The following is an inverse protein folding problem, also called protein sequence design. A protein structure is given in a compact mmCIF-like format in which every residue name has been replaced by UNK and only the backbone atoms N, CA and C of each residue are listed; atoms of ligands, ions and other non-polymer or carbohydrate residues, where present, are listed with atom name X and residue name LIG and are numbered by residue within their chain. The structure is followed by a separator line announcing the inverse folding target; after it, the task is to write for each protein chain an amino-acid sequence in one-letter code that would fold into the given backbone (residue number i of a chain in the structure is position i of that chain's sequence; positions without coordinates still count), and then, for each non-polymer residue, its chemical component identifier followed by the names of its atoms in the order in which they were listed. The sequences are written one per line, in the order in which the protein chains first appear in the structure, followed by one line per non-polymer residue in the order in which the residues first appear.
data_IF_450179649905
#
_entry.id   IF_450179649905
#
_cell.length_a   1.000
_cell.length_b   1.000
_cell.length_c   1.000
_cell.angle_alpha   90.00
_cell.angle_beta   90.00
_cell.angle_gamma   90.00
#
_symmetry.space_group_name_H-M   'P 1'
#
loop_
_entity.id
_entity.type
_entity.pdbx_description
1 polymer ?
#
# COMPACT_ATOMS: atom_id res chain seq x y z
N UNK A 1 0.62 18.48 21.96
CA UNK A 1 0.48 17.78 23.33
C UNK A 1 0.48 16.42 23.44
N UNK A 2 1.64 15.52 24.13
CA UNK A 2 1.54 14.54 24.29
C UNK A 2 -0.03 13.75 25.09
N UNK A 3 -0.25 13.26 24.32
CA UNK A 3 -1.43 12.76 25.50
C UNK A 3 -1.33 11.94 26.65
N UNK A 4 -1.92 12.12 27.54
CA UNK A 4 -1.79 11.76 28.56
C UNK A 4 -2.18 10.06 29.00
N UNK A 5 -1.09 9.57 29.65
CA UNK A 5 -1.63 8.39 29.25
C UNK A 5 -3.02 7.77 30.16
N UNK A 6 -3.72 6.35 29.97
CA UNK A 6 -5.23 6.19 30.84
C UNK A 6 -4.50 5.05 32.03
N UNK A 7 -5.15 5.32 33.00
CA UNK A 7 -4.85 4.31 34.02
C UNK A 7 -6.10 3.14 33.80
N UNK A 8 -6.02 2.19 33.67
CA UNK A 8 -7.08 1.41 33.42
C UNK A 8 -7.43 -0.10 34.18
N UNK A 9 -8.51 -0.17 34.88
CA UNK A 9 -8.72 -1.50 35.85
C UNK A 9 -9.37 -2.28 35.04
N UNK A 10 -9.09 -3.56 34.09
CA UNK A 10 -9.15 -4.28 33.65
C UNK A 10 -10.00 -6.07 34.20
N UNK A 11 -10.67 -6.28 33.89
CA UNK A 11 -11.71 -7.69 33.97
C UNK A 11 -11.26 -8.59 33.27
N UNK A 12 -11.11 -9.70 33.15
CA UNK A 12 -10.84 -10.91 32.73
C UNK A 12 -11.97 -12.48 33.43
N UNK A 13 -12.36 -13.15 32.33
CA UNK A 13 -13.37 -14.18 32.63
C UNK A 13 -12.10 -15.32 31.61
N UNK A 14 -12.67 -16.58 32.52
CA UNK A 14 -12.06 -17.81 31.45
C UNK A 14 -12.15 -17.65 29.90
N UNK A 15 -10.68 -18.37 29.88
CA UNK A 15 -10.45 -18.35 27.97
C UNK A 15 -10.35 -17.28 27.42
N UNK A 16 -10.53 -16.07 28.13
CA UNK A 16 -10.35 -14.98 27.51
C UNK A 16 -8.74 -14.54 26.74
N UNK A 17 -8.62 -13.97 26.18
CA UNK A 17 -7.28 -13.23 25.16
C UNK A 17 -6.66 -11.80 25.22
N UNK A 18 -6.30 -11.29 25.71
CA UNK A 18 -5.94 -9.80 25.93
C UNK A 18 -4.42 -9.43 25.46
N UNK A 19 -4.49 -8.47 24.35
CA UNK A 19 -3.75 -8.54 23.68
C UNK A 19 -2.79 -6.42 24.35
N UNK A 20 -1.71 -6.71 25.56
CA UNK A 20 -0.85 -5.79 25.70
C UNK A 20 -0.54 -4.74 24.85
N UNK A 21 -0.42 -5.14 23.86
CA UNK A 21 0.03 -4.00 22.34
C UNK A 21 -1.38 -3.38 21.93
N UNK A 22 -2.57 -4.03 21.96
CA UNK A 22 -3.73 -3.27 21.32
C UNK A 22 -4.16 -2.30 23.00
N UNK A 23 -3.79 -2.82 24.19
CA UNK A 23 -3.97 -1.53 25.08
C UNK A 23 -3.28 -0.32 25.06
N UNK A 24 -1.66 -0.61 24.45
CA UNK A 24 -0.81 0.41 24.56
C UNK A 24 -1.72 1.35 23.54
N UNK A 25 -1.93 1.02 22.05
CA UNK A 25 -2.56 1.44 21.27
C UNK A 25 -3.76 2.94 21.68
N UNK A 26 -4.88 1.74 22.63
CA UNK A 26 -5.45 2.74 23.57
C UNK A 26 -5.19 3.51 24.18
N UNK A 27 -3.64 3.97 24.29
CA UNK A 27 -3.14 4.74 25.48
C UNK A 27 -2.88 4.60 26.84
N UNK A 28 -3.64 3.15 27.06
CA UNK A 28 -3.56 2.48 28.55
C UNK A 28 -2.28 2.58 28.62
N UNK A 29 -2.20 3.09 30.17
CA UNK A 29 -0.79 2.88 30.80
C UNK A 29 -0.64 1.35 31.59
N UNK A 30 0.04 0.50 30.71
CA UNK A 30 0.72 -0.76 31.36
C UNK A 30 1.37 -1.05 32.41
N UNK A 31 1.96 -0.09 33.06
CA UNK A 31 2.56 -0.11 34.11
C UNK A 31 2.25 0.08 35.53
N UNK A 32 1.12 0.83 35.52
CA UNK A 32 0.36 1.51 36.50
C UNK A 32 -1.13 0.76 36.62
N UNK A 33 -1.67 0.15 34.99
CA UNK A 33 -3.00 -0.19 35.03
C UNK A 33 -3.02 -1.90 35.66
N UNK A 34 -3.87 -2.51 36.23
CA UNK A 34 -4.12 -3.42 37.09
C UNK A 34 -5.29 -4.55 36.51
N UNK A 35 -5.24 -5.71 36.35
CA UNK A 35 -6.26 -6.86 35.58
C UNK A 35 -6.52 -7.83 36.75
N UNK A 36 -8.12 -8.25 37.27
CA UNK A 36 -8.74 -9.02 37.54
C UNK A 36 -9.20 -10.06 37.07
N UNK A 37 -8.42 -11.06 37.18
CA UNK A 37 -8.58 -12.57 36.70
C UNK A 37 -10.01 -13.05 37.38
N UNK A 38 -11.20 -13.74 37.26
CA UNK A 38 -12.28 -13.80 38.23
C UNK A 38 -12.31 -13.67 39.21
N UNK A 39 -12.23 -12.12 39.47
CA UNK A 39 -12.50 -11.27 40.43
C UNK A 39 -10.76 -11.45 41.86
N UNK A 40 -9.76 -12.10 40.90
CA UNK A 40 -8.88 -12.29 41.56
C UNK A 40 -7.67 -11.30 41.11
N UNK A 41 -7.13 -10.03 41.64
CA UNK A 41 -6.20 -9.33 41.43
C UNK A 41 -5.02 -9.94 41.06
N UNK A 42 -4.10 -9.98 39.94
CA UNK A 42 -3.26 -10.61 39.42
C UNK A 42 -1.81 -9.98 39.84
N UNK A 43 -1.32 -9.80 40.35
CA UNK A 43 0.36 -9.16 41.01
C UNK A 43 1.44 -10.08 40.35
N UNK A 44 1.01 -11.19 40.58
CA UNK A 44 2.59 -12.34 39.77
C UNK A 44 2.96 -13.34 41.05
N UNK A 45 3.82 -13.40 40.42
CA UNK A 45 4.32 -14.18 41.77
C UNK A 45 5.85 -15.08 41.19
N UNK A 46 6.97 -15.65 42.27
CA UNK A 46 8.42 -16.13 41.74
C UNK A 46 8.09 -17.52 41.34
N UNK A 47 9.28 -17.48 40.36
CA UNK A 47 9.43 -18.75 39.62
C UNK A 47 9.53 -20.22 40.30
N UNK A 48 9.16 -21.09 39.89
CA UNK A 48 9.08 -22.87 40.55
C UNK A 48 10.21 -23.04 40.56
N UNK A 49 11.19 -23.77 41.38
CA UNK A 49 12.21 -24.86 41.14
C UNK A 49 12.29 -25.73 39.81
N UNK A 50 12.99 -25.84 39.38
CA UNK A 50 13.58 -26.42 37.77
C UNK A 50 12.38 -26.14 36.75
N UNK A 51 11.71 -25.69 36.44
CA UNK A 51 10.49 -25.49 35.37
C UNK A 51 10.79 -23.56 35.33
N UNK A 52 11.70 -23.47 34.25
CA UNK A 52 11.83 -22.28 33.84
C UNK A 52 10.93 -21.71 33.23
N UNK A 53 10.43 -20.07 33.40
CA UNK A 53 9.56 -19.31 33.27
C UNK A 53 7.79 -20.02 33.75
N UNK A 54 8.17 -21.07 34.78
CA UNK A 54 6.56 -20.88 35.51
C UNK A 54 6.72 -20.31 36.48
N UNK A 55 5.52 -19.68 37.28
CA UNK A 55 5.82 -19.13 38.49
C UNK A 55 4.38 -19.66 39.46
N UNK A 56 4.57 -19.35 40.51
CA UNK A 56 3.67 -19.85 41.55
C UNK A 56 3.71 -20.51 42.55
N UNK A 57 2.99 -20.95 43.76
CA UNK A 57 2.98 -21.80 44.76
C UNK A 57 3.06 -22.55 44.83
N UNK A 58 3.95 -23.69 45.21
CA UNK A 58 3.89 -25.12 45.76
C UNK A 58 3.11 -25.54 46.84
N UNK A 59 1.99 -26.48 46.61
CA UNK A 59 1.83 -27.00 48.47
C UNK A 59 2.55 -27.93 48.85
N UNK A 60 2.17 -28.27 50.35
CA UNK A 60 3.12 -29.17 50.87
C UNK A 60 3.56 -30.53 49.84
N UNK A 61 2.97 -31.11 48.96
CA UNK A 61 3.05 -31.97 48.17
C UNK A 61 4.01 -32.00 46.84
N UNK A 62 4.30 -30.41 47.11
CA UNK A 62 5.39 -30.17 45.86
C UNK A 62 4.75 -29.85 44.27
N UNK A 63 2.92 -29.87 44.51
CA UNK A 63 1.89 -30.04 43.51
C UNK A 63 1.91 -28.18 43.16
N UNK A 64 1.28 -27.73 42.18
CA UNK A 64 1.09 -26.20 41.99
C UNK A 64 -0.61 -25.93 42.60
N UNK A 65 -0.25 -25.43 43.67
CA UNK A 65 -1.48 -24.32 44.64
C UNK A 65 -2.45 -23.68 43.40
N UNK A 66 -3.59 -24.68 43.78
CA UNK A 66 -4.96 -23.99 42.42
C UNK A 66 -5.75 -22.61 43.03
N UNK A 67 -5.32 -22.51 44.19
CA UNK A 67 -6.20 -21.59 45.04
C UNK A 67 -5.58 -20.19 44.87
N UNK A 68 -4.31 -20.29 44.27
CA UNK A 68 -3.79 -18.96 43.84
C UNK A 68 -3.47 -18.89 42.89
N UNK A 69 -3.59 -17.77 41.59
CA UNK A 69 -3.25 -17.95 40.70
C UNK A 69 -1.65 -18.40 40.39
N UNK A 70 -0.91 -18.87 38.85
CA UNK A 70 0.12 -19.33 38.14
C UNK A 70 0.24 -19.00 37.13
N UNK A 71 1.40 -18.97 36.31
CA UNK A 71 1.81 -17.92 35.19
C UNK A 71 2.66 -18.97 34.37
N UNK A 72 2.68 -19.14 33.46
CA UNK A 72 4.05 -19.39 32.52
C UNK A 72 4.06 -18.83 31.19
N UNK A 73 5.23 -17.95 31.51
CA UNK A 73 5.29 -17.04 30.52
C UNK A 73 6.53 -17.74 29.34
N UNK A 74 6.06 -17.86 27.79
CA UNK A 74 6.80 -18.30 26.61
C UNK A 74 7.18 -17.34 26.06
N UNK A 75 8.32 -16.70 26.00
CA UNK A 75 9.01 -15.44 25.31
C UNK A 75 8.49 -15.80 23.75
N UNK A 76 8.58 -14.95 23.26
CA UNK A 76 7.86 -14.57 21.48
C UNK A 76 9.93 -14.72 21.03
N UNK A 77 10.81 -13.93 21.51
CA UNK A 77 12.20 -14.38 20.86
C UNK A 77 12.97 -13.73 21.92
N UNK A 78 14.35 -14.07 21.74
CA UNK A 78 15.34 -13.81 22.59
C UNK A 78 16.04 -12.17 23.46
N UNK A 79 15.27 -11.32 22.87
CA UNK A 79 15.68 -10.39 22.65
C UNK A 79 14.87 -9.07 23.44
N UNK A 80 13.24 -9.10 22.72
CA UNK A 80 12.49 -8.02 23.14
C UNK A 80 11.59 -8.43 24.50
N UNK A 81 12.03 -9.40 25.46
CA UNK A 81 10.96 -8.99 26.58
C UNK A 81 9.79 -9.41 26.70
N UNK A 82 8.97 -9.70 25.30
CA UNK A 82 7.85 -9.72 24.74
C UNK A 82 7.61 -11.27 25.07
N UNK A 83 6.34 -11.89 25.53
CA UNK A 83 6.01 -13.04 25.09
C UNK A 83 4.12 -13.25 25.56
N UNK A 84 3.65 -14.73 25.40
CA UNK A 84 2.77 -14.90 25.82
C UNK A 84 2.68 -15.28 27.34
N UNK A 85 1.57 -14.81 27.80
CA UNK A 85 1.97 -14.91 29.60
C UNK A 85 0.48 -16.07 29.98
N UNK A 86 0.70 -17.15 29.92
CA UNK A 86 -0.53 -17.98 30.13
C UNK A 86 -1.10 -18.22 31.96
N UNK A 87 -2.38 -17.66 32.13
CA UNK A 87 -2.33 -17.66 33.94
C UNK A 87 -3.30 -18.54 34.08
N UNK A 88 -3.14 -19.38 34.99
CA UNK A 88 -4.46 -20.63 35.18
C UNK A 88 -4.78 -20.54 36.76
N UNK A 89 -6.06 -20.41 36.94
CA UNK A 89 -6.65 -19.92 38.19
C UNK A 89 -7.67 -21.25 38.49
N UNK A 90 -7.39 -21.90 39.52
CA UNK A 90 -8.31 -23.16 39.81
C UNK A 90 -8.49 -23.88 38.48
N UNK A 91 -9.96 -24.37 37.58
CA UNK A 91 -10.10 -24.67 36.30
C UNK A 91 -10.36 -23.84 35.07
N UNK A 92 -9.68 -22.55 35.07
CA UNK A 92 -9.72 -21.07 34.54
C UNK A 92 -8.61 -20.79 34.10
N UNK A 93 -8.47 -20.56 32.54
CA UNK A 93 -7.66 -20.11 31.86
C UNK A 93 -7.28 -18.72 31.57
N UNK A 94 -6.41 -17.88 31.58
CA UNK A 94 -6.53 -16.67 30.89
C UNK A 94 -5.08 -16.40 29.97
N UNK A 95 -5.28 -15.67 28.82
CA UNK A 95 -3.95 -15.14 28.36
C UNK A 95 -3.78 -13.85 28.26
N UNK A 96 -2.55 -13.53 28.45
CA UNK A 96 -2.25 -12.50 28.16
C UNK A 96 -1.12 -12.40 26.79
N UNK A 97 -1.72 -11.29 25.18
CA UNK A 97 -0.27 -11.75 24.10
C UNK A 97 0.07 -10.37 24.42
N UNK A 98 2.04 -10.56 24.34
CA UNK A 98 2.93 -9.14 24.15
C UNK A 98 3.03 -8.75 25.58
N UNK A 99 2.87 -9.85 26.93
CA UNK A 99 3.21 -9.65 27.66
C UNK A 99 4.54 -9.47 28.44
N UNK A 100 4.93 -7.23 28.33
CA UNK A 100 6.16 -7.48 28.88
C UNK A 100 6.88 -8.15 29.88
N UNK A 101 7.97 -9.17 30.23
CA UNK A 101 8.29 -9.05 31.51
C UNK A 101 9.60 -8.62 32.60
N UNK A 102 9.67 -7.41 31.33
CA UNK A 102 10.40 -6.32 32.00
C UNK A 102 10.03 -5.19 32.85
N UNK A 103 8.72 -4.31 31.61
CA UNK A 103 7.68 -3.46 32.41
C UNK A 103 6.75 -4.04 33.22
N UNK A 104 6.95 -5.51 33.88
CA UNK A 104 5.53 -6.10 34.36
C UNK A 104 4.58 -5.39 33.53
N UNK A 105 3.71 -6.07 32.85
CA UNK A 105 2.34 -5.20 31.68
C UNK A 105 1.44 -5.77 32.75
N UNK A 106 0.58 -4.86 33.27
CA UNK A 106 -0.71 -4.58 34.14
C UNK A 106 -0.44 -4.81 35.26
N UNK A 107 0.90 -4.54 35.67
CA UNK A 107 1.59 -4.79 37.24
C UNK A 107 1.39 -5.88 37.47
N UNK A 108 2.08 -6.56 36.80
CA UNK A 108 2.02 -8.37 37.08
C UNK A 108 3.25 -8.35 37.11
N UNK A 109 4.02 -9.19 38.30
CA UNK A 109 5.78 -9.23 38.49
C UNK A 109 5.88 -10.53 38.41
N UNK A 110 6.55 -10.74 37.64
CA UNK A 110 7.60 -12.41 37.52
C UNK A 110 8.74 -12.41 37.75
N UNK A 111 8.61 -12.61 39.15
CA UNK A 111 10.67 -13.14 39.72
C UNK A 111 11.13 -14.25 38.80
N UNK A 112 12.34 -14.38 38.14
CA UNK A 112 12.42 -14.84 37.46
C UNK A 112 13.95 -15.37 38.48
N UNK A 113 14.18 -16.39 38.81
CA UNK A 113 14.75 -17.34 39.73
C UNK A 113 15.88 -18.48 39.10
N UNK A 114 14.91 -19.10 37.95
CA UNK A 114 16.02 -19.89 37.29
C UNK A 114 17.11 -19.03 36.41
N UNK A 115 18.53 -20.25 36.02
CA UNK A 115 19.64 -19.72 35.16
C UNK A 115 19.26 -19.16 33.47
N UNK A 116 17.89 -20.46 33.45
CA UNK A 116 17.64 -19.95 31.87
C UNK A 116 17.03 -18.22 31.61
N UNK A 117 16.24 -17.83 32.95
CA UNK A 117 15.21 -16.87 32.86
C UNK A 117 15.99 -15.86 32.89
N UNK A 118 17.00 -16.09 34.01
CA UNK A 118 17.99 -14.73 34.56
C UNK A 118 19.14 -14.18 33.28
N UNK A 119 19.64 -15.63 32.74
CA UNK A 119 20.17 -15.19 31.45
C UNK A 119 19.23 -14.53 30.37
N UNK A 120 17.92 -14.93 30.14
CA UNK A 120 16.85 -14.41 29.04
C UNK A 120 17.05 -12.37 29.42
N UNK A 121 16.88 -12.37 31.17
CA UNK A 121 16.88 -11.33 31.39
C UNK A 121 17.95 -10.64 30.77
N UNK A 122 19.14 -11.07 31.29
CA UNK A 122 20.51 -10.55 31.51
C UNK A 122 20.49 -10.04 29.57
N UNK A 123 20.22 -11.37 28.93
CA UNK A 123 20.68 -10.87 27.41
C UNK A 123 19.66 -9.68 27.00
N UNK A 124 18.38 -9.53 27.24
CA UNK A 124 17.82 -8.42 26.95
C UNK A 124 18.31 -7.06 27.41
N UNK A 125 18.74 -7.01 28.94
CA UNK A 125 19.19 -6.04 29.55
C UNK A 125 20.24 -5.63 28.80
N UNK A 126 21.43 -6.32 28.32
CA UNK A 126 22.08 -6.16 27.40
C UNK A 126 21.99 -5.51 26.39
N UNK A 127 21.26 -6.00 25.93
CA UNK A 127 20.47 -5.43 24.21
C UNK A 127 19.71 -3.99 24.51
N UNK A 128 19.27 -4.02 25.56
CA UNK A 128 18.21 -2.86 26.06
C UNK A 128 19.59 -1.51 26.60
N UNK A 129 20.69 -2.21 26.97
CA UNK A 129 21.63 -1.43 27.49
C UNK A 129 22.47 -1.00 26.20
N UNK A 130 22.67 -1.85 25.09
CA UNK A 130 22.84 -1.44 23.89
C UNK A 130 22.18 -0.55 23.23
N UNK A 131 20.71 -0.44 22.79
CA UNK A 131 20.45 0.29 22.77
C UNK A 131 19.76 2.02 23.28
N UNK A 132 19.95 1.69 24.54
CA UNK A 132 20.21 3.01 25.60
C UNK A 132 21.27 3.37 25.75
N UNK A 133 22.63 3.25 25.28
CA UNK A 133 23.73 3.48 25.25
C UNK A 133 23.74 4.57 23.95
N UNK A 134 23.26 3.68 22.74
CA UNK A 134 22.81 4.49 21.61
C UNK A 134 21.55 5.27 21.71
N UNK A 135 21.09 5.67 22.73
CA UNK A 135 20.21 6.80 23.29
C UNK A 135 20.78 7.82 24.00
N UNK A 136 21.42 7.70 24.74
CA UNK A 136 22.30 8.66 25.92
C UNK A 136 23.52 9.96 25.18
N UNK A 137 24.21 9.18 23.97
CA UNK A 137 24.77 10.08 23.18
C UNK A 137 23.87 10.94 21.62
N UNK A 138 22.47 11.41 22.14
CA UNK A 138 22.19 12.03 21.54
C UNK A 138 23.16 13.76 21.88
N UNK A 139 23.45 14.14 21.21
CA UNK A 139 23.99 14.48 20.55
C UNK A 139 24.06 13.56 19.31
N UNK A 140 22.99 13.44 18.75
CA UNK A 140 22.39 12.88 17.05
C UNK A 140 23.41 12.43 16.47
N UNK A 141 24.13 11.23 16.65
CA UNK A 141 24.67 10.68 15.67
C UNK A 141 23.90 10.30 14.45
N UNK A 142 24.08 11.11 13.58
CA UNK A 142 22.95 11.58 11.89
C UNK A 142 23.85 10.39 11.00
N UNK A 143 23.47 8.95 10.76
CA UNK A 143 23.47 8.04 9.93
C UNK A 143 24.04 9.12 8.88
N UNK A 144 25.48 9.59 8.71
CA UNK A 144 26.02 10.23 7.58
C UNK A 144 26.06 9.13 6.08
N UNK A 145 25.27 9.52 5.22
CA UNK A 145 24.96 8.81 4.07
C UNK A 145 25.53 9.16 2.94
N UNK A 146 25.91 8.29 2.05
CA UNK A 146 27.06 9.04 0.30
C UNK A 146 25.86 9.59 -0.57
N UNK A 147 27.03 10.61 -0.97
CA UNK A 147 26.29 11.25 -2.02
C UNK A 147 26.05 10.62 -3.28
N UNK A 148 25.08 10.83 -3.81
CA UNK A 148 25.03 10.26 -5.36
C UNK A 148 26.39 10.82 -6.48
N UNK A 149 27.27 9.91 -7.33
CA UNK A 149 27.90 10.85 -7.79
C UNK A 149 27.17 11.01 -9.19
N UNK A 150 28.07 11.28 -10.15
CA UNK A 150 27.86 12.02 -11.80
C UNK A 150 27.90 10.68 -12.72
N UNK A 151 29.03 9.74 -12.23
CA UNK A 151 29.29 8.46 -13.02
C UNK A 151 28.84 7.08 -12.71
N UNK A 152 27.61 7.38 -11.64
CA UNK A 152 27.23 5.74 -10.96
C UNK A 152 26.30 5.45 -11.88
N UNK A 153 25.92 3.68 -11.85
CA UNK A 153 25.23 3.27 -12.72
C UNK A 153 23.82 3.53 -11.82
N UNK A 154 22.57 4.39 -12.37
CA UNK A 154 21.82 4.68 -11.27
C UNK A 154 20.75 3.81 -12.66
N UNK A 155 20.03 3.09 -12.33
CA UNK A 155 18.89 2.55 -12.97
C UNK A 155 17.19 2.52 -12.66
N UNK A 156 16.25 2.18 -13.13
CA UNK A 156 14.83 1.74 -12.92
C UNK A 156 15.21 0.32 -12.64
N UNK A 157 14.05 -0.04 -11.49
CA UNK A 157 13.55 -1.56 -11.63
C UNK A 157 14.18 -2.95 -12.33
N UNK A 158 13.40 -1.94 -13.26
CA UNK A 158 13.72 -3.03 -14.81
C UNK A 158 14.78 -3.05 -15.53
N UNK A 159 15.95 -1.92 -14.98
CA UNK A 159 17.26 -1.95 -15.94
C UNK A 159 17.13 -0.99 -16.92
N UNK A 160 16.19 -0.19 -17.08
CA UNK A 160 16.70 1.14 -17.74
C UNK A 160 17.68 2.27 -16.89
N UNK A 161 18.39 3.26 -17.98
CA UNK A 161 19.70 3.43 -16.89
C UNK A 161 19.11 5.50 -17.44
N UNK A 162 19.54 5.70 -15.95
CA UNK A 162 18.84 6.87 -15.78
C UNK A 162 19.74 7.99 -16.11
N UNK A 163 20.32 9.21 -16.76
CA UNK A 163 21.23 9.40 -17.67
C UNK A 163 21.66 11.33 -16.69
N UNK A 164 22.41 10.50 -15.82
CA UNK A 164 22.97 11.45 -14.66
C UNK A 164 23.77 12.68 -15.56
N UNK A 165 23.50 14.10 -15.11
CA UNK A 165 23.97 15.35 -15.25
C UNK A 165 24.11 16.22 -13.96
N UNK A 166 25.79 16.45 -13.44
CA UNK A 166 25.18 17.22 -12.51
C UNK A 166 25.27 18.90 -12.99
N UNK A 167 24.84 19.35 -12.84
CA UNK A 167 24.31 21.05 -12.87
C UNK A 167 25.02 21.55 -12.10
N UNK A 168 24.15 21.69 -10.71
CA UNK A 168 24.50 22.77 -9.61
C UNK A 168 25.38 22.30 -8.94
N UNK A 169 25.43 20.66 -8.60
CA UNK A 169 26.58 19.82 -8.34
C UNK A 169 27.85 20.11 -8.75
N UNK A 170 28.69 20.58 -9.88
CA UNK A 170 30.00 20.28 -10.64
C UNK A 170 30.78 21.02 -9.83
N UNK A 171 30.40 21.81 -8.43
CA UNK A 171 31.45 22.47 -7.45
C UNK A 171 31.83 21.58 -6.72
N UNK A 172 31.16 20.43 -6.60
CA UNK A 172 31.32 19.60 -5.28
C UNK A 172 31.79 18.37 -5.94
N UNK A 173 32.65 17.94 -5.56
CA UNK A 173 33.63 16.79 -6.87
C UNK A 173 34.39 15.30 -5.79
N UNK A 174 34.32 14.19 -5.57
CA UNK A 174 34.76 13.26 -5.45
C UNK A 174 35.73 12.86 -6.47
N UNK A 175 37.18 12.43 -6.31
CA UNK A 175 38.29 12.61 -7.34
C UNK A 175 38.02 12.58 -8.77
N UNK A 176 37.19 13.93 -8.66
CA UNK A 176 36.82 14.85 -9.77
C UNK A 176 35.51 14.15 -10.39
N UNK A 177 34.63 13.81 -9.20
CA UNK A 177 33.80 13.77 -10.01
C UNK A 177 31.91 13.77 -9.35
N UNK A 178 31.44 14.86 -10.17
CA UNK A 178 30.51 15.90 -9.07
C UNK A 178 29.27 14.90 -8.66
N UNK A 179 29.11 15.05 -7.40
CA UNK A 179 27.78 15.09 -7.05
C UNK A 179 26.09 14.96 -7.46
N UNK A 180 25.38 14.70 -7.52
CA UNK A 180 24.17 14.65 -7.80
C UNK A 180 23.27 15.64 -6.76
N UNK A 181 22.51 17.02 -7.20
CA UNK A 181 21.46 17.46 -6.46
C UNK A 181 20.15 16.72 -6.75
N UNK A 182 19.61 17.49 -5.80
CA UNK A 182 18.14 17.47 -5.96
C UNK A 182 17.43 17.31 -7.58
N UNK A 183 17.48 18.58 -7.81
CA UNK A 183 17.26 18.74 -9.59
C UNK A 183 17.95 18.52 -10.67
N UNK A 184 18.99 18.07 -10.25
CA UNK A 184 19.79 17.55 -11.13
C UNK A 184 19.75 16.06 -11.56
N UNK A 185 18.99 15.82 -10.69
CA UNK A 185 17.96 13.78 -10.69
C UNK A 185 17.00 14.06 -11.32
N UNK A 186 16.00 15.15 -10.48
CA UNK A 186 14.36 15.47 -11.00
C UNK A 186 14.54 15.39 -12.83
N UNK A 187 13.84 14.71 -13.20
CA UNK A 187 12.94 14.80 -14.29
C UNK A 187 14.49 14.37 -15.42
N UNK A 188 15.51 13.56 -14.68
CA UNK A 188 16.77 12.94 -15.70
C UNK A 188 15.91 11.86 -16.03
N UNK A 189 16.29 11.77 -17.57
CA UNK A 189 16.10 11.11 -19.05
C UNK A 189 16.49 9.53 -18.11
N UNK A 190 15.45 8.69 -18.32
CA UNK A 190 15.85 7.30 -18.30
C UNK A 190 15.48 6.39 -20.13
N UNK A 191 16.99 5.27 -19.93
CA UNK A 191 17.12 5.11 -21.35
C UNK A 191 17.06 3.73 -21.30
N UNK A 192 16.98 2.64 -22.72
CA UNK A 192 16.82 1.98 -22.95
C UNK A 192 15.92 0.65 -21.68
N UNK A 193 14.99 1.21 -20.95
CA UNK A 193 14.21 0.66 -19.95
C UNK A 193 13.55 -0.56 -20.56
N UNK A 194 13.92 -1.59 -20.55
CA UNK A 194 12.66 -2.88 -21.53
C UNK A 194 11.71 -3.16 -20.72
N UNK A 195 11.05 -2.03 -20.07
CA UNK A 195 9.65 -2.72 -19.28
C UNK A 195 8.70 -2.99 -20.26
N UNK A 196 8.14 -4.30 -20.52
CA UNK A 196 7.02 -4.40 -21.07
C UNK A 196 5.48 -4.91 -20.33
N UNK A 197 4.73 -4.43 -20.79
CA UNK A 197 3.33 -4.65 -19.89
C UNK A 197 2.49 -5.41 -21.18
N UNK A 198 1.99 -7.00 -21.18
CA UNK A 198 1.49 -7.92 -21.63
C UNK A 198 2.40 -7.86 -23.51
N UNK A 199 3.66 -7.93 -23.41
CA UNK A 199 4.27 -7.24 -24.33
C UNK A 199 4.52 -6.42 -25.09
N UNK A 200 3.47 -5.32 -24.58
CA UNK A 200 4.11 -3.49 -24.87
C UNK A 200 4.77 -3.39 -24.45
N UNK A 201 5.73 -2.44 -25.44
CA UNK A 201 6.65 -1.58 -24.63
C UNK A 201 6.08 -0.25 -24.13
N UNK A 202 6.25 -0.28 -22.39
CA UNK A 202 5.84 0.68 -22.00
C UNK A 202 7.43 1.38 -20.72
N UNK A 203 8.02 1.83 -21.45
CA UNK A 203 9.48 2.28 -20.51
C UNK A 203 9.36 3.05 -19.70
N UNK A 204 10.03 3.82 -18.63
CA UNK A 204 10.41 4.60 -17.79
C UNK A 204 11.12 5.39 -18.51
N UNK A 205 10.50 6.77 -18.42
CA UNK A 205 11.31 7.35 -19.34
C UNK A 205 12.07 8.70 -18.70
N UNK A 206 11.50 9.18 -17.61
CA UNK A 206 12.23 10.05 -16.24
C UNK A 206 11.90 9.68 -15.34
N UNK A 207 13.00 10.44 -14.41
CA UNK A 207 12.67 10.74 -12.55
C UNK A 207 11.53 11.54 -12.64
N UNK A 208 10.73 11.21 -11.66
CA UNK A 208 9.59 12.38 -10.98
C UNK A 208 9.62 12.57 -9.85
N UNK A 209 9.91 11.59 -8.90
CA UNK A 209 10.32 11.76 -7.62
C UNK A 209 11.40 11.63 -7.52
N UNK A 210 12.39 12.68 -6.20
CA UNK A 210 13.42 11.90 -5.59
C UNK A 210 13.42 12.67 -4.10
N UNK A 211 12.17 13.30 -2.98
CA UNK A 211 12.09 13.67 -2.10
C UNK A 211 12.33 12.75 -0.70
N UNK A 212 12.51 11.22 -1.19
CA UNK A 212 12.91 10.21 -0.23
C UNK A 212 14.85 10.08 -0.13
N UNK A 213 14.85 10.89 -0.91
CA UNK A 213 16.28 10.34 -1.46
C UNK A 213 17.48 11.54 -0.54
N UNK A 214 17.21 13.04 -0.23
CA UNK A 214 17.50 14.21 0.17
C UNK A 214 18.23 14.15 0.86
N UNK A 215 19.43 14.78 1.21
CA UNK A 215 19.75 15.30 2.72
C UNK A 215 19.55 16.10 3.40
N UNK A 216 19.63 16.41 4.23
CA UNK A 216 19.10 17.14 5.50
C UNK A 216 20.08 18.68 4.77
N UNK A 217 20.95 18.66 4.56
CA UNK A 217 22.05 20.03 4.74
C UNK A 217 22.08 20.15 3.20
N UNK A 218 21.76 21.68 2.10
CA UNK A 218 22.15 21.95 1.50
C UNK A 218 22.94 22.64 0.94
N UNK A 219 23.76 22.42 -0.62
CA UNK A 219 24.76 22.54 -1.41
C UNK A 219 24.49 23.19 -2.36
N UNK A 220 25.03 24.79 -2.48
CA UNK A 220 24.44 25.42 -3.37
C UNK A 220 22.57 25.03 -3.37
N UNK A 221 22.67 25.82 -2.24
CA UNK A 221 20.85 25.73 -2.33
C UNK A 221 19.80 24.60 -2.57
N UNK A 222 20.40 23.55 -2.87
CA UNK A 222 19.77 22.46 -3.30
C UNK A 222 20.14 21.35 -2.30
N UNK A 223 19.19 20.29 -2.38
CA UNK A 223 19.31 19.04 -1.22
C UNK A 223 20.27 18.17 -2.24
N UNK A 224 20.96 17.18 -1.56
CA UNK A 224 22.53 16.38 -2.41
C UNK A 224 21.42 14.96 -2.17
N UNK A 225 21.20 14.30 -3.28
CA UNK A 225 20.87 13.44 -3.52
C UNK A 225 21.55 11.46 -3.13
N UNK A 226 20.73 11.08 -2.21
CA UNK A 226 21.72 10.22 -0.84
C UNK A 226 21.76 8.35 -1.42
N UNK A 227 22.57 7.36 -1.69
CA UNK A 227 22.86 6.44 -2.58
C UNK A 227 21.71 5.56 -1.95
N UNK A 228 22.20 5.58 -0.42
CA UNK A 228 21.44 4.51 0.23
C UNK A 228 19.99 4.68 0.42
N UNK A 229 19.38 5.93 -0.16
CA UNK A 229 17.68 5.97 -0.10
C UNK A 229 17.09 6.32 -1.31
N UNK A 230 17.76 5.81 -2.72
CA UNK A 230 17.45 6.17 -4.08
C UNK A 230 16.74 5.27 -4.29
N UNK A 231 16.12 3.89 -3.67
CA UNK A 231 15.13 3.24 -3.42
C UNK A 231 13.66 4.18 -3.21
N UNK A 232 13.67 5.01 -2.83
CA UNK A 232 12.69 6.10 -2.64
C UNK A 232 12.33 6.85 -4.35
N UNK A 233 13.21 7.17 -4.27
CA UNK A 233 13.03 7.63 -5.95
C UNK A 233 12.05 7.40 -7.04
N UNK A 234 11.50 7.81 -7.73
CA UNK A 234 10.24 7.33 -8.83
C UNK A 234 10.82 7.79 -9.85
N UNK A 235 10.26 6.89 -10.99
CA UNK A 235 9.89 6.91 -12.48
C UNK A 235 8.71 7.22 -12.70
N UNK A 236 8.59 8.05 -13.69
CA UNK A 236 7.07 8.63 -14.42
C UNK A 236 6.08 7.35 -14.55
N UNK A 237 6.55 6.17 -14.56
CA UNK A 237 5.74 5.21 -14.09
C UNK A 237 5.33 4.58 -12.69
N UNK A 238 5.83 5.28 -11.71
CA UNK A 238 5.94 4.89 -10.20
C UNK A 238 6.77 4.07 -9.83
N UNK A 239 7.37 3.92 -10.53
CA UNK A 239 8.96 2.63 -10.09
C UNK A 239 9.90 2.87 -9.33
N UNK A 240 10.50 2.61 -8.44
CA UNK A 240 11.73 2.21 -7.72
C UNK A 240 12.91 2.61 -8.65
N UNK A 241 14.17 3.26 -8.23
CA UNK A 241 15.21 3.27 -8.92
C UNK A 241 16.01 2.29 -7.87
N UNK A 242 17.28 1.94 -8.59
CA UNK A 242 18.20 1.15 -7.94
C UNK A 242 19.91 1.68 -7.90
N UNK A 243 20.31 2.10 -7.29
CA UNK A 243 22.18 2.36 -7.40
C UNK A 243 22.77 1.07 -7.22
N UNK A 244 23.91 1.07 -7.81
CA UNK A 244 25.35 0.31 -7.25
C UNK A 244 26.15 1.22 -6.25
N UNK A 245 25.82 0.91 -5.01
CA UNK A 245 26.36 1.46 -3.95
C UNK A 245 27.76 2.09 -4.21
N UNK A 246 28.57 2.80 -3.86
CA UNK A 246 29.85 3.22 -4.40
C UNK A 246 30.29 4.11 -3.25
N UNK A 247 30.94 4.19 -2.00
CA UNK A 247 31.71 5.32 -1.05
C UNK A 247 32.28 6.25 -1.41
N UNK A 248 31.07 7.34 -1.02
CA UNK A 248 32.18 8.61 -1.66
C UNK A 248 32.53 9.49 -0.19
N UNK A 249 33.46 10.43 -0.31
CA UNK A 249 34.06 11.16 0.16
C UNK A 249 32.85 12.46 1.43
N UNK A 250 32.26 12.34 0.20
CA UNK A 250 30.65 13.79 0.61
C UNK A 250 29.78 12.44 1.13
N UNK A 251 29.39 12.73 2.46
CA UNK A 251 28.32 12.02 3.44
C UNK A 251 27.68 13.07 4.41
N UNK A 252 26.29 13.00 3.80
CA UNK A 252 25.49 13.81 4.53
C UNK A 252 24.41 13.21 5.39
N UNK A 253 24.10 13.95 6.27
CA UNK A 253 23.11 13.62 7.30
C UNK A 253 21.21 13.54 6.33
N UNK A 254 21.08 12.40 6.68
CA UNK A 254 19.50 12.09 5.62
C UNK A 254 18.19 13.15 6.27
N UNK A 255 17.34 13.89 5.51
CA UNK A 255 16.52 14.71 5.65
C UNK A 255 15.42 14.65 6.70
N UNK A 256 15.32 12.96 7.34
CA UNK A 256 14.48 11.97 7.89
C UNK A 256 13.92 12.73 9.07
N UNK A 257 12.91 13.70 9.01
CA UNK A 257 12.25 14.07 10.65
C UNK A 257 11.57 12.43 11.72
N UNK A 258 12.35 12.28 12.43
CA UNK A 258 11.40 11.01 13.66
C UNK A 258 9.91 11.07 13.21
N UNK A 259 9.25 12.42 13.62
CA UNK A 259 7.93 12.86 13.04
C UNK A 259 7.04 11.81 11.90
N UNK A 260 7.93 12.25 10.85
CA UNK A 260 7.64 11.54 9.98
C UNK A 260 7.88 10.40 9.37
N UNK A 261 8.91 9.51 10.27
CA UNK A 261 9.49 8.56 10.55
C UNK A 261 9.09 6.58 10.48
N UNK A 262 9.27 5.96 9.63
CA UNK A 262 9.18 4.56 10.15
C UNK A 262 7.82 4.21 10.65
N UNK A 263 7.10 4.81 11.24
CA UNK A 263 5.99 4.23 11.51
C UNK A 263 4.75 4.29 10.11
N UNK A 264 5.05 4.87 9.47
CA UNK A 264 4.77 5.08 7.95
C UNK A 264 5.29 3.80 6.96
N UNK A 265 5.99 3.31 7.56
CA UNK A 265 7.32 2.00 6.48
C UNK A 265 6.95 0.73 7.00
N UNK A 266 5.49 0.42 7.87
CA UNK A 266 5.45 -0.94 8.28
C UNK A 266 3.52 -0.38 7.60
N UNK A 267 2.86 0.38 7.47
CA UNK A 267 1.58 0.52 6.55
C UNK A 267 2.16 0.91 5.53
N UNK A 268 2.43 0.48 4.16
CA UNK A 268 1.91 0.96 2.47
C UNK A 268 0.21 1.07 3.16
N UNK A 269 0.07 2.01 3.62
CA UNK A 269 -1.52 2.20 3.32
C UNK A 269 -1.45 3.21 2.36
N UNK A 270 -1.58 1.72 1.20
CA UNK A 270 -2.25 1.90 -0.34
C UNK A 270 -3.44 2.59 -0.13
N UNK A 271 -3.36 3.87 -0.27
CA UNK A 271 -4.59 4.33 -0.51
C UNK A 271 -5.20 3.66 -1.77
N UNK A 272 -6.72 3.30 -1.52
CA UNK A 272 -7.19 3.11 -2.69
C UNK A 272 -8.29 4.12 -3.28
N UNK A 273 -8.37 4.44 -4.43
CA UNK A 273 -9.39 5.68 -4.67
C UNK A 273 -10.30 4.89 -6.04
N UNK A 274 -11.30 5.36 -6.23
CA UNK A 274 -12.45 5.49 -6.91
C UNK A 274 -11.93 5.01 -8.08
N UNK A 275 -12.14 3.54 -9.00
CA UNK A 275 -11.82 3.02 -10.37
C UNK A 275 -13.24 3.80 -11.32
N UNK A 276 -12.20 4.60 -11.82
CA UNK A 276 -13.44 5.41 -12.91
C UNK A 276 -13.21 4.93 -14.90
N UNK A 277 -14.22 4.43 -15.22
CA UNK A 277 -14.41 4.38 -16.53
C UNK A 277 -14.84 5.68 -17.30
N UNK A 278 -13.92 6.38 -18.46
CA UNK A 278 -15.11 7.46 -19.37
C UNK A 278 -14.81 7.38 -20.51
N UNK A 279 -15.95 7.22 -20.49
CA UNK A 279 -16.24 7.89 -22.06
C UNK A 279 -16.13 9.07 -22.58
N UNK A 280 -15.27 9.14 -23.95
CA UNK A 280 -14.55 10.78 -24.54
C UNK A 280 -15.57 10.17 -26.44
N UNK A 281 -16.94 11.14 -25.97
CA UNK A 281 -17.21 10.86 -27.45
C UNK A 281 -17.13 11.94 -28.33
N UNK A 282 -16.64 11.94 -29.78
CA UNK A 282 -16.01 13.08 -30.59
C UNK A 282 -16.66 13.07 -31.85
N UNK A 283 -16.71 13.93 -32.92
CA UNK A 283 -16.78 13.78 -33.92
C UNK A 283 -15.74 13.78 -34.81
N UNK A 284 -14.50 13.95 -34.55
CA UNK A 284 -13.35 13.80 -34.98
C UNK A 284 -12.00 13.03 -34.18
N UNK A 285 -11.25 12.26 -34.74
CA UNK A 285 -10.01 12.12 -33.79
C UNK A 285 -9.17 12.88 -33.41
N UNK A 286 -9.11 13.94 -33.69
CA UNK A 286 -8.43 15.00 -33.07
C UNK A 286 -8.58 16.25 -32.58
N UNK A 287 -10.45 16.34 -32.44
CA UNK A 287 -11.62 17.23 -31.65
C UNK A 287 -11.18 17.41 -29.94
N UNK A 288 -10.40 18.21 -29.62
CA UNK A 288 -9.83 18.17 -27.94
C UNK A 288 -11.53 18.48 -27.09
N UNK A 289 -12.64 18.96 -27.40
CA UNK A 289 -13.85 18.84 -26.82
C UNK A 289 -14.46 17.73 -26.79
N UNK A 290 -15.48 17.67 -25.46
CA UNK A 290 -16.27 16.34 -26.17
C UNK A 290 -17.91 16.83 -26.41
N UNK A 291 -18.67 15.87 -26.98
CA UNK A 291 -19.88 16.06 -27.37
C UNK A 291 -20.68 15.43 -26.46
N UNK A 292 -21.66 16.14 -26.17
CA UNK A 292 -22.52 15.57 -25.30
C UNK A 292 -23.70 14.95 -25.61
N UNK A 293 -23.58 13.79 -24.69
CA UNK A 293 -24.78 12.70 -24.97
C UNK A 293 -25.85 13.14 -24.06
N UNK A 294 -27.28 13.29 -24.92
CA UNK A 294 -28.26 13.27 -23.93
C UNK A 294 -29.45 12.20 -23.79
N UNK A 295 -29.32 11.39 -24.99
CA UNK A 295 -29.86 9.85 -24.86
C UNK A 295 -28.49 8.94 -25.11
N UNK A 296 -28.89 7.96 -24.72
CA UNK A 296 -27.91 6.57 -24.85
C UNK A 296 -28.93 5.38 -24.57
N UNK A 297 -28.34 4.32 -25.11
CA UNK A 297 -29.21 2.65 -24.84
C UNK A 297 -28.12 2.08 -23.67
N UNK A 298 -28.55 1.49 -22.36
CA UNK A 298 -27.82 0.76 -21.94
C UNK A 298 -28.60 -0.78 -21.66
N UNK A 299 -27.81 -1.92 -22.36
CA UNK A 299 -28.31 -2.96 -22.92
C UNK A 299 -29.32 -3.07 -23.45
N UNK A 300 -30.24 -2.12 -24.11
CA UNK A 300 -30.94 -1.69 -24.72
C UNK A 300 -31.89 -1.04 -23.83
N UNK A 301 -31.94 -0.48 -22.73
CA UNK A 301 -32.59 0.12 -21.59
C UNK A 301 -32.45 1.91 -21.76
N UNK A 302 -33.61 2.61 -22.49
CA UNK A 302 -33.27 3.63 -22.60
C UNK A 302 -32.87 5.02 -21.08
N UNK A 303 -31.75 5.70 -21.60
CA UNK A 303 -31.67 6.89 -20.61
C UNK A 303 -31.29 7.89 -21.08
N UNK A 304 -32.73 8.83 -21.21
CA UNK A 304 -32.62 10.41 -21.58
C UNK A 304 -32.78 11.01 -20.23
N UNK A 305 -32.64 12.76 -20.74
CA UNK A 305 -32.48 13.65 -19.84
C UNK A 305 -32.67 14.45 -20.37
N UNK A 306 -32.95 16.22 -19.89
CA UNK A 306 -33.38 17.15 -20.10
C UNK A 306 -31.80 17.91 -20.90
N UNK A 307 -30.64 17.67 -20.07
CA UNK A 307 -29.50 17.75 -20.18
C UNK A 307 -28.57 16.86 -19.88
N UNK A 308 -27.14 17.74 -20.65
CA UNK A 308 -26.46 16.06 -20.79
C UNK A 308 -25.92 14.98 -19.97
N UNK A 309 -26.15 13.69 -20.54
CA UNK A 309 -25.47 12.48 -19.20
C UNK A 309 -24.07 12.95 -18.99
N UNK A 310 -24.25 12.26 -17.79
CA UNK A 310 -22.45 12.79 -17.21
C UNK A 310 -22.05 11.36 -16.26
N UNK A 311 -22.82 10.27 -15.87
CA UNK A 311 -22.74 9.47 -15.07
C UNK A 311 -23.46 8.34 -14.74
N UNK A 312 -22.84 6.93 -14.59
CA UNK A 312 -24.09 5.49 -14.63
C UNK A 312 -23.21 4.89 -13.44
N UNK A 313 -23.79 4.44 -12.16
CA UNK A 313 -23.51 3.59 -11.90
C UNK A 313 -24.26 1.93 -12.18
N UNK A 314 -23.76 1.49 -12.34
CA UNK A 314 -24.23 -0.32 -13.24
C UNK A 314 -23.89 -1.02 -11.89
N UNK A 315 -24.86 -1.53 -11.36
CA UNK A 315 -24.48 -3.35 -10.52
C UNK A 315 -24.48 -4.69 -11.57
N UNK A 316 -22.81 -5.35 -11.16
CA UNK A 316 -22.53 -6.31 -11.57
C UNK A 316 -23.73 -7.24 -12.31
N UNK A 317 -24.65 -7.28 -11.07
CA UNK A 317 -25.91 -8.15 -12.16
C UNK A 317 -26.91 -7.56 -13.01
N UNK A 318 -26.84 -6.43 -13.62
CA UNK A 318 -27.01 -6.04 -14.60
C UNK A 318 -26.51 -5.61 -15.62
N UNK A 319 -24.89 -6.31 -15.47
CA UNK A 319 -23.98 -6.32 -16.44
C UNK A 319 -24.35 -7.97 -17.40
N UNK A 320 -24.25 -8.23 -18.59
CA UNK A 320 -24.56 -9.77 -19.09
C UNK A 320 -23.55 -10.49 -18.88
N UNK A 321 -23.88 -11.77 -18.85
CA UNK A 321 -22.60 -12.62 -19.77
C UNK A 321 -22.10 -12.30 -20.98
N UNK A 322 -20.78 -12.35 -21.58
CA UNK A 322 -20.46 -12.23 -22.78
C UNK A 322 -21.20 -13.45 -23.70
N UNK A 323 -22.09 -12.18 -25.09
CA UNK A 323 -22.88 -13.37 -25.97
C UNK A 323 -21.42 -13.62 -26.97
N UNK A 324 -20.65 -13.09 -27.07
CA UNK A 324 -19.28 -13.42 -28.53
C UNK A 324 -18.76 -14.52 -27.42
N UNK A 325 -18.86 -15.62 -28.45
CA UNK A 325 -18.21 -17.16 -27.94
C UNK A 325 -16.44 -16.94 -28.46
N UNK A 326 -16.49 -16.36 -29.33
CA UNK A 326 -15.07 -16.68 -30.22
C UNK A 326 -14.09 -15.24 -28.99
N UNK A 327 -14.87 -14.30 -28.35
CA UNK A 327 -14.12 -13.19 -27.65
C UNK A 327 -13.62 -13.94 -26.44
N UNK A 328 -15.50 -15.05 -25.85
CA UNK A 328 -14.79 -15.24 -24.67
C UNK A 328 -14.36 -16.64 -24.28
N UNK A 329 -13.76 -17.24 -25.48
CA UNK A 329 -13.19 -18.51 -25.15
C UNK A 329 -11.55 -17.96 -25.53
N UNK A 330 -11.09 -16.93 -25.84
CA UNK A 330 -10.19 -16.27 -25.84
C UNK A 330 -9.73 -15.87 -24.87
N UNK A 331 -10.96 -14.96 -23.97
CA UNK A 331 -10.07 -14.84 -22.78
C UNK A 331 -10.32 -15.78 -21.87
N UNK A 332 -11.19 -16.95 -21.38
CA UNK A 332 -10.87 -18.26 -20.84
C UNK A 332 -9.51 -18.87 -21.34
N UNK A 333 -8.74 -19.05 -22.36
CA UNK A 333 -7.82 -19.33 -22.54
C UNK A 333 -6.50 -18.14 -22.11
N UNK A 334 -6.64 -16.99 -22.27
CA UNK A 334 -5.57 -16.12 -21.72
C UNK A 334 -5.88 -15.86 -20.61
N UNK A 335 -6.96 -16.08 -19.40
CA UNK A 335 -6.82 -15.52 -18.03
C UNK A 335 -7.31 -17.10 -17.45
N UNK A 336 -6.97 -17.02 -16.57
CA UNK A 336 -7.17 -18.07 -15.43
C UNK A 336 -8.38 -18.37 -15.08
N UNK A 337 -8.80 -19.47 -14.42
CA UNK A 337 -10.41 -19.69 -13.94
C UNK A 337 -10.63 -18.20 -12.65
N UNK A 338 -9.41 -17.86 -12.11
CA UNK A 338 -10.01 -16.95 -10.91
C UNK A 338 -10.60 -15.15 -11.33
N UNK A 339 -11.04 -15.28 -12.84
CA UNK A 339 -11.17 -14.12 -13.13
C UNK A 339 -13.08 -14.70 -13.55
N UNK A 340 -13.64 -13.68 -13.77
CA UNK A 340 -15.24 -13.56 -14.19
C UNK A 340 -15.56 -12.64 -15.33
N UNK A 341 -16.09 -12.62 -16.81
CA UNK A 341 -15.99 -12.02 -17.74
C UNK A 341 -17.43 -11.67 -18.01
N UNK A 342 -17.56 -10.50 -18.02
CA UNK A 342 -18.86 -9.50 -18.12
C UNK A 342 -18.98 -8.40 -19.23
N UNK A 343 -20.47 -7.99 -20.15
CA UNK A 343 -20.04 -7.11 -21.34
C UNK A 343 -21.59 -6.42 -20.47
N UNK A 344 -21.38 -5.18 -20.80
CA UNK A 344 -22.05 -4.15 -21.36
C UNK A 344 -21.79 -2.83 -22.65
N UNK A 345 -23.66 -3.18 -22.75
CA UNK A 345 -24.03 -2.94 -24.05
C UNK A 345 -24.10 -0.96 -24.24
N UNK A 346 -23.57 -0.44 -24.88
CA UNK A 346 -23.89 1.15 -25.12
C UNK A 346 -24.33 1.17 -26.57
N UNK A 347 -25.29 1.59 -26.34
CA UNK A 347 -25.95 2.49 -27.88
C UNK A 347 -26.31 3.74 -28.23
N UNK A 348 -25.88 4.72 -29.23
CA UNK A 348 -26.08 6.49 -29.28
C UNK A 348 -26.19 6.50 -30.80
N UNK A 349 -26.35 7.80 -30.85
CA UNK A 349 -26.51 8.00 -32.54
C UNK A 349 -25.88 6.60 -33.50
N UNK A 350 -25.12 6.58 -34.31
CA UNK A 350 -24.65 5.38 -35.24
C UNK A 350 -24.06 4.60 -34.51
N UNK A 351 -23.59 4.32 -32.97
CA UNK A 351 -22.53 3.61 -32.97
C UNK A 351 -23.26 2.80 -31.87
N UNK A 352 -22.53 1.15 -32.05
CA UNK A 352 -23.03 0.45 -30.77
C UNK A 352 -21.44 0.12 -30.24
N UNK A 353 -21.57 0.03 -29.05
CA UNK A 353 -20.40 0.36 -28.17
C UNK A 353 -20.43 -1.46 -27.22
N UNK A 354 -19.87 -2.21 -27.24
CA UNK A 354 -19.31 -3.86 -26.61
C UNK A 354 -18.49 -3.50 -25.69
N UNK A 355 -18.61 -3.19 -24.41
CA UNK A 355 -17.42 -3.00 -23.52
C UNK A 355 -17.16 -4.51 -22.59
N UNK A 356 -16.25 -5.01 -22.41
CA UNK A 356 -15.90 -6.30 -21.85
C UNK A 356 -15.42 -5.80 -20.29
N UNK A 357 -15.54 -6.73 -19.79
CA UNK A 357 -14.77 -6.68 -18.28
C UNK A 357 -14.19 -7.91 -18.03
N UNK A 358 -13.02 -8.13 -17.53
CA UNK A 358 -12.29 -9.16 -17.41
C UNK A 358 -12.28 -8.98 -15.77
N UNK A 359 -12.88 -9.67 -14.55
CA UNK A 359 -12.95 -9.30 -13.51
C UNK A 359 -12.56 -10.20 -12.97
N UNK A 360 -10.66 -9.64 -11.99
CA UNK A 360 -10.17 -11.19 -11.02
C UNK A 360 -11.20 -11.00 -9.61
N UNK A 361 -11.32 -12.03 -9.29
CA UNK A 361 -12.29 -12.55 -8.00
C UNK A 361 -11.57 -12.45 -6.94
N UNK A 362 -10.27 -12.19 -7.10
CA UNK A 362 -9.63 -12.50 -5.70
C UNK A 362 -8.48 -11.10 -5.69
N UNK A 363 -8.46 -10.40 -4.62
CA UNK A 363 -7.56 -9.25 -4.35
C UNK A 363 -6.18 -9.48 -3.71
N UNK A 364 -5.26 -9.10 -4.41
CA UNK A 364 -3.82 -9.39 -4.52
C UNK A 364 -3.84 -8.60 -2.72
N UNK A 365 -2.47 -9.88 -1.72
CA UNK A 365 -2.28 -9.84 -0.34
C UNK A 365 -1.87 -8.41 -0.35
N UNK A 366 -1.23 -7.87 -1.09
CA UNK A 366 -0.97 -6.30 -1.08
C UNK A 366 -1.99 -5.51 -0.78
N UNK A 367 -3.25 -5.32 -1.14
CA UNK A 367 -4.74 -4.35 -1.02
C UNK A 367 -4.68 -5.02 -0.22
N UNK A 368 -5.49 -6.10 0.49
CA UNK A 368 -5.86 -6.85 1.55
C UNK A 368 -6.26 -5.74 2.98
N UNK A 369 -5.96 -5.42 3.11
CA UNK A 369 -5.36 -4.09 4.40
C UNK A 369 -6.52 -2.82 3.94
N UNK A 370 -5.84 -2.43 3.07
CA UNK A 370 -6.31 -1.06 2.25
C UNK A 370 -7.96 -1.15 2.25
N UNK A 371 -8.29 -2.85 1.81
CA UNK A 371 -9.69 -2.80 1.43
C UNK A 371 -10.69 -2.87 2.36
N UNK A 372 -10.20 -3.36 3.41
CA UNK A 372 -11.09 -3.46 4.46
C UNK A 372 -11.07 -1.80 4.95
N UNK A 373 -10.46 -1.40 4.87
CA UNK A 373 -10.78 0.23 5.11
C UNK A 373 -11.72 1.02 3.93
N UNK A 374 -11.78 0.97 2.96
CA UNK A 374 -12.17 1.67 1.75
C UNK A 374 -13.81 1.82 1.71
N UNK A 375 -14.21 2.83 1.86
CA UNK A 375 -15.45 3.14 1.95
C UNK A 375 -16.38 2.20 0.58
N UNK A 376 -15.92 2.42 -0.12
CA UNK A 376 -16.47 1.85 -2.02
C UNK A 376 -16.01 0.64 -2.20
N UNK A 377 -16.13 -0.10 -1.29
CA UNK A 377 -15.75 -1.50 -1.50
C UNK A 377 -16.24 -2.50 -2.36
N UNK A 378 -17.51 -1.78 -3.29
CA UNK A 378 -18.02 -2.47 -4.10
C UNK A 378 -17.55 -1.90 -5.51
N UNK A 379 -16.49 -1.06 -5.26
CA UNK A 379 -15.95 -0.31 -6.59
C UNK A 379 -15.01 -1.23 -7.41
N UNK A 380 -14.27 -2.42 -5.98
CA UNK A 380 -13.32 -3.03 -6.04
C UNK A 380 -11.60 -2.40 -5.85
N UNK A 381 -10.61 -3.21 -5.99
CA UNK A 381 -10.02 -3.05 -5.49
C UNK A 381 -8.34 -3.10 -7.09
N UNK A 382 -8.09 -1.76 -7.23
CA UNK A 382 -7.05 -1.37 -8.66
C UNK A 382 -7.66 0.10 -9.94
N UNK A 383 -7.67 -0.26 -11.25
CA UNK A 383 -8.22 0.44 -11.69
C UNK A 383 -8.47 0.18 -13.42
N UNK A 384 -9.27 0.29 -14.35
CA UNK A 384 -9.38 -0.19 -15.22
C UNK A 384 -8.49 -0.06 -15.89
N UNK A 385 -7.53 -1.08 -16.92
CA UNK A 385 -6.99 -0.91 -17.72
C UNK A 385 -7.52 -1.62 -19.18
N UNK A 386 -7.16 -0.42 -19.92
CA UNK A 386 -8.14 -1.09 -21.64
C UNK A 386 -6.84 -1.88 -21.94
N UNK A 387 -7.08 -2.96 -22.49
CA UNK A 387 -6.67 -4.16 -23.23
C UNK A 387 -6.49 -4.26 -24.68
N UNK A 388 -6.15 -3.04 -25.35
CA UNK A 388 -6.17 -2.72 -27.06
C UNK A 388 -5.89 -4.45 -27.70
N UNK A 389 -4.97 -5.24 -27.33
CA UNK A 389 -4.95 -6.42 -28.27
C UNK A 389 -6.33 -6.99 -28.43
N UNK A 390 -7.37 -7.19 -27.86
CA UNK A 390 -8.43 -7.57 -27.89
C UNK A 390 -9.66 -6.60 -28.44
N UNK A 391 -9.39 -5.42 -28.10
CA UNK A 391 -10.20 -4.65 -28.95
C UNK A 391 -10.34 -4.44 -30.52
N UNK A 392 -11.89 -4.01 -30.91
CA UNK A 392 -12.06 -4.18 -32.53
C UNK A 392 -13.41 -3.31 -32.44
N UNK A 393 -12.88 -3.02 -33.90
CA UNK A 393 -13.78 -1.98 -34.40
C UNK A 393 -14.26 -1.98 -35.96
N UNK A 394 -15.62 -2.52 -36.10
CA UNK A 394 -16.34 -3.15 -37.27
C UNK A 394 -17.14 -1.90 -37.62
N UNK A 395 -16.64 -1.50 -39.00
CA UNK A 395 -17.54 -0.62 -39.82
C UNK A 395 -18.09 -0.99 -40.39
N UNK A 396 -19.60 -1.31 -40.17
CA UNK A 396 -20.88 -1.97 -41.05
C UNK A 396 -21.58 -0.49 -42.10
N UNK A 397 -21.65 -1.15 -43.26
CA UNK A 397 -22.26 0.02 -44.45
C UNK A 397 -24.13 -0.29 -44.11
N UNK A 398 -24.82 0.66 -43.42
CA UNK A 398 -26.47 0.84 -43.53
C UNK A 398 -26.89 1.03 -44.89
N UNK A 399 -27.99 0.89 -45.23
CA UNK A 399 -28.71 1.65 -46.02
C UNK A 399 -28.78 2.89 -46.09
N UNK A 400 -28.70 3.87 -47.03
CA UNK A 400 -28.37 5.33 -47.24
C UNK A 400 -27.29 5.64 -47.01
N UNK A 401 -25.93 4.94 -47.28
CA UNK A 401 -24.76 5.51 -47.25
C UNK A 401 -24.46 5.87 -45.53
N UNK A 402 -25.09 5.72 -44.80
CA UNK A 402 -24.63 5.59 -43.07
C UNK A 402 -23.73 4.67 -42.84
N UNK A 403 -23.21 5.34 -41.90
CA UNK A 403 -21.76 4.01 -41.19
C UNK A 403 -22.58 3.86 -40.28
N UNK A 404 -22.72 2.61 -39.53
CA UNK A 404 -22.74 1.95 -38.25
C UNK A 404 -21.07 1.81 -37.87
N UNK A 405 -20.38 2.25 -36.83
CA UNK A 405 -19.73 2.03 -36.49
C UNK A 405 -19.81 0.40 -34.87
N UNK A 406 -19.73 -0.42 -34.75
CA UNK A 406 -19.50 -1.30 -34.01
C UNK A 406 -18.26 -1.76 -33.04
N UNK A 407 -18.10 -0.57 -31.98
CA UNK A 407 -16.85 -0.62 -31.11
C UNK A 407 -16.71 -1.52 -30.21
N UNK A 408 -15.57 -2.63 -29.66
CA UNK A 408 -15.52 -3.35 -29.04
C UNK A 408 -13.96 -3.08 -28.08
N UNK A 409 -14.68 -2.68 -26.38
CA UNK A 409 -13.40 -2.32 -25.62
C UNK A 409 -13.25 -3.32 -24.70
N UNK A 410 -12.44 -3.91 -24.40
CA UNK A 410 -11.99 -5.16 -23.58
C UNK A 410 -11.10 -3.90 -22.17
N UNK A 411 -11.71 -4.33 -21.22
CA UNK A 411 -10.47 -3.90 -19.52
C UNK A 411 -10.55 -4.67 -18.92
N UNK A 412 -9.38 -5.08 -18.58
CA UNK A 412 -9.14 -5.60 -16.95
C UNK A 412 -9.85 -4.36 -16.26
N UNK A 413 -10.46 -5.04 -15.40
CA UNK A 413 -11.24 -4.39 -13.88
C UNK A 413 -10.71 -4.42 -12.92
N UNK A 414 -11.32 -3.42 -11.94
CA UNK A 414 -11.07 -3.58 -10.59
C UNK A 414 -11.11 -5.44 -9.98
N UNK A 415 -10.66 -5.92 -9.01
CA UNK A 415 -10.52 -6.93 -8.75
C UNK A 415 -11.90 -6.98 -7.33
N UNK A 416 -12.54 -8.07 -7.38
CA UNK A 416 -13.65 -8.00 -6.70
C UNK A 416 -14.98 -6.83 -7.23
N UNK A 417 -15.07 -6.15 -8.51
CA UNK A 417 -15.68 -5.33 -8.84
C UNK A 417 -17.40 -5.74 -8.55
N UNK A 418 -18.21 -4.55 -7.99
CA UNK A 418 -19.59 -5.32 -8.30
C UNK A 418 -20.31 -4.17 -8.38
N UNK A 419 -20.14 -2.93 -8.46
CA UNK A 419 -20.79 -1.95 -9.03
C UNK A 419 -19.57 -1.01 -10.11
N UNK A 420 -19.52 -0.68 -11.12
CA UNK A 420 -19.19 -0.01 -12.18
C UNK A 420 -19.62 1.56 -12.25
N UNK A 421 -18.77 2.66 -12.27
CA UNK A 421 -19.23 4.18 -11.97
C UNK A 421 -18.59 4.39 -13.88
N UNK A 422 -19.37 4.65 -14.51
CA UNK A 422 -19.39 4.94 -15.88
C UNK A 422 -19.62 6.33 -16.18
N UNK A 423 -18.63 7.33 -16.44
CA UNK A 423 -18.56 8.61 -16.79
C UNK A 423 -18.71 8.76 -18.54
N UNK A 424 -19.37 9.75 -18.78
CA UNK A 424 -19.11 10.57 -20.19
C UNK A 424 -18.22 11.75 -19.83
N UNK A 425 -17.77 12.16 -20.62
CA UNK A 425 -16.66 13.31 -20.23
C UNK A 425 -17.84 14.36 -21.55
N UNK A 426 -17.59 15.97 -20.33
CA UNK A 426 -18.68 16.55 -20.87
C UNK A 426 -17.20 17.73 -20.68
N UNK A 427 -17.40 18.59 -22.47
CA UNK A 427 -16.02 19.98 -22.27
C UNK A 427 -14.72 19.41 -22.55
N UNK A 428 -13.70 20.32 -22.42
CA UNK A 428 -12.38 20.24 -23.10
C UNK A 428 -11.64 19.24 -22.12
N UNK A 429 -11.15 18.36 -22.75
CA UNK A 429 -10.29 17.31 -22.21
C UNK A 429 -9.26 17.53 -21.55
N UNK A 430 -8.40 18.85 -21.64
CA UNK A 430 -7.60 19.12 -21.07
C UNK A 430 -7.94 19.99 -19.73
N UNK A 431 -9.29 20.42 -19.46
CA UNK A 431 -9.62 20.47 -18.23
C UNK A 431 -10.18 19.27 -17.67
N UNK A 432 -10.74 18.83 -18.20
CA UNK A 432 -11.10 16.97 -17.33
C UNK A 432 -9.97 16.21 -16.95
N UNK A 433 -8.83 16.55 -17.60
CA UNK A 433 -7.42 16.16 -16.89
C UNK A 433 -6.75 16.84 -16.03
N UNK A 434 -6.90 18.07 -16.29
CA UNK A 434 -6.40 18.81 -15.01
C UNK A 434 -7.25 18.98 -13.84
N UNK A 435 -8.51 18.77 -13.45
CA UNK A 435 -9.28 18.30 -12.88
C UNK A 435 -9.10 16.78 -12.03
N UNK A 436 -9.28 16.30 -13.16
CA UNK A 436 -8.27 14.90 -12.30
C UNK A 436 -6.92 14.57 -11.89
N UNK A 437 -6.44 15.37 -12.26
CA UNK A 437 -5.22 15.86 -12.21
C UNK A 437 -5.59 16.03 -10.38
N UNK A 438 -5.91 17.57 -10.13
CA UNK A 438 -6.26 18.18 -9.09
C UNK A 438 -7.36 17.17 -7.78
N UNK A 439 -7.76 16.41 -8.66
CA UNK A 439 -8.93 15.68 -7.38
C UNK A 439 -7.93 14.06 -7.05
N UNK A 440 -6.59 13.84 -8.06
CA UNK A 440 -5.54 12.75 -7.86
C UNK A 440 -6.41 11.57 -8.49
N UNK A 441 -7.74 11.39 -9.12
CA UNK A 441 -8.39 10.43 -9.81
C UNK A 441 -7.58 9.36 -11.08
N UNK A 442 -7.52 8.25 -10.82
CA UNK A 442 -6.98 7.46 -12.19
C UNK A 442 -8.62 7.31 -12.54
N UNK A 443 -8.36 8.05 -13.79
CA UNK A 443 -9.76 7.66 -14.84
C UNK A 443 -9.14 6.86 -16.57
N UNK A 444 -9.67 5.63 -17.03
CA UNK A 444 -9.22 4.88 -17.64
C UNK A 444 -10.18 5.34 -18.90
N UNK A 445 -9.83 5.73 -19.85
CA UNK A 445 -10.59 6.55 -21.12
C UNK A 445 -10.71 5.54 -22.62
N UNK A 446 -11.90 5.98 -22.84
CA UNK A 446 -12.21 5.05 -24.30
C UNK A 446 -13.08 6.45 -24.74
N UNK A 447 -12.48 6.27 -26.65
CA UNK A 447 -12.96 7.34 -27.25
C UNK A 447 -13.89 6.70 -27.93
N UNK A 448 -14.85 7.10 -28.85
CA UNK A 448 -15.68 7.04 -29.32
C UNK A 448 -15.93 8.14 -30.76
N UNK A 449 -15.47 7.85 -32.18
CA UNK A 449 -15.23 8.75 -33.05
C UNK A 449 -16.65 8.47 -33.99
N UNK A 450 -17.78 9.84 -33.82
CA UNK A 450 -18.93 9.81 -35.01
C UNK A 450 -18.39 9.74 -35.84
N UNK A 451 -18.63 8.76 -36.91
CA UNK A 451 -18.42 8.29 -38.49
C UNK A 451 -17.26 9.37 -38.84
N UNK A 452 -16.37 9.12 -39.32
CA UNK A 452 -15.81 9.54 -40.53
C UNK A 452 -14.97 8.67 -41.63
N UNK A 453 -15.77 9.24 -42.38
CA UNK A 453 -15.06 9.34 -43.87
C UNK A 453 -13.56 9.62 -43.45
N UNK A 454 -12.51 8.57 -43.59
CA UNK A 454 -10.80 9.01 -43.49
C UNK A 454 -11.01 9.84 -44.25
#
# INVERSE_FOLDING_TARGET
MPLEKVKETIFAYDKEVIDCEVLRAKNVDLTHSKIYFQGILLTGSAELPNNPFYFGELDQDNTIKQDTPSYYFSPKDESSGLGRLSIFYKNDELCLLNYSIIENSLNIKLECLSKQSLEYKDLISNTLKEQKTTQVDKKQSIAKLHALLENQNLECIHGGKVILKSNKGKTFKDDGIPIMLESDLLNSSIVACPNTIAGVSVPCTKVVNVKGSLSQKKVNNEYVILQELISACKTDKGFALKVSFTPTKFKFDHSFDPKEGLGEQSKNQIELKEPIIRLHYKSDRFQKDNLPIYNLLINNEKKEQNKALNEFNIDLKDLKDIEDINILNQFKQDFSKDYEFKELNLSFDTNLIKLYFIIPKNIAKVYKSAYKEFENKDLGVGYFTQLHEYDKIIKNALEDNKELNEYHFSFLAPAKMQNLKLQIAQGLDEILEDEDRKQELYVCKFVVVNGVKI
#
